data_IF_732005598718
#
_entry.id   IF_732005598718
#
_cell.length_a   1.000
_cell.length_b   1.000
_cell.length_c   1.000
_cell.angle_alpha   90.00
_cell.angle_beta   90.00
_cell.angle_gamma   90.00
#
_symmetry.space_group_name_H-M   'P 1'
#
loop_
_entity.id
_entity.type
_entity.pdbx_description
1 polymer ?
#
# COMPACT_ATOMS: atom_id res chain seq x y z
N UNK A 1 -22.85 34.04 -6.58
CA UNK A 1 -22.71 34.41 -7.97
C UNK A 1 -21.71 33.11 -8.08
N UNK A 2 -22.65 31.75 -9.03
CA UNK A 2 -21.44 30.88 -9.51
C UNK A 2 -20.99 30.96 -10.83
N UNK A 3 -19.74 31.13 -10.90
CA UNK A 3 -19.00 30.65 -12.68
C UNK A 3 -19.10 29.40 -12.75
N UNK A 4 -19.70 28.87 -13.60
CA UNK A 4 -19.52 28.05 -13.95
C UNK A 4 -18.65 27.85 -15.32
N UNK A 5 -17.42 27.02 -15.10
CA UNK A 5 -16.53 26.60 -16.13
C UNK A 5 -17.20 26.04 -17.45
N UNK A 6 -16.85 26.24 -18.75
CA UNK A 6 -16.82 25.46 -19.94
C UNK A 6 -16.56 24.27 -20.12
N UNK A 7 -16.99 23.21 -20.16
CA UNK A 7 -16.37 21.84 -20.97
C UNK A 7 -15.94 21.45 -22.26
N UNK A 8 -15.05 22.03 -22.92
CA UNK A 8 -14.96 21.43 -24.46
C UNK A 8 -15.37 20.09 -24.66
N UNK A 9 -16.23 20.05 -25.34
CA UNK A 9 -16.02 18.82 -26.10
C UNK A 9 -16.20 19.35 -27.68
N UNK A 10 -15.05 18.01 -28.59
CA UNK A 10 -14.68 18.23 -29.85
C UNK A 10 -15.09 16.58 -29.65
N UNK A 11 -15.64 15.84 -30.77
CA UNK A 11 -16.00 15.42 -31.92
C UNK A 11 -14.84 14.08 -32.77
N UNK A 12 -15.47 13.30 -32.94
CA UNK A 12 -15.53 12.09 -33.71
C UNK A 12 -15.21 12.62 -35.12
N UNK A 13 -14.23 11.84 -35.64
CA UNK A 13 -13.75 11.98 -37.01
C UNK A 13 -13.41 10.53 -37.44
N UNK A 14 -13.45 9.62 -38.81
CA UNK A 14 -13.45 8.54 -38.95
C UNK A 14 -12.30 7.72 -39.64
N UNK A 15 -11.64 6.70 -39.67
CA UNK A 15 -11.37 5.81 -41.07
C UNK A 15 -10.01 6.19 -41.44
N UNK A 16 -9.02 5.45 -41.33
CA UNK A 16 -9.27 4.13 -42.69
C UNK A 16 -8.30 2.65 -42.05
N UNK A 17 -8.46 1.69 -42.03
CA UNK A 17 -8.05 0.40 -42.21
C UNK A 17 -7.05 0.09 -43.46
N UNK A 18 -6.09 -0.58 -43.10
CA UNK A 18 -5.58 -1.22 -44.10
C UNK A 18 -4.81 -2.75 -43.67
N UNK A 19 -5.50 -3.67 -43.95
CA UNK A 19 -4.71 -4.83 -44.00
C UNK A 19 -3.46 -5.31 -44.60
N UNK A 20 -2.33 -5.48 -43.88
CA UNK A 20 -1.08 -6.37 -44.69
C UNK A 20 -0.79 -7.91 -44.49
N UNK A 21 -1.44 -8.95 -44.91
CA UNK A 21 -0.68 -9.99 -44.73
C UNK A 21 0.41 -10.10 -44.87
N UNK A 22 1.51 -10.25 -44.49
CA UNK A 22 2.81 -10.86 -44.87
C UNK A 22 3.08 -12.55 -44.22
N UNK A 23 2.81 -13.43 -45.01
CA UNK A 23 3.08 -14.72 -44.33
C UNK A 23 4.90 -15.09 -44.22
N UNK A 24 5.62 -15.18 -43.12
CA UNK A 24 6.92 -15.17 -42.54
C UNK A 24 7.06 -16.83 -42.55
N UNK A 25 7.09 -17.82 -43.16
CA UNK A 25 7.15 -19.20 -43.43
C UNK A 25 8.75 -19.14 -44.12
N UNK A 26 9.77 -19.05 -43.03
CA UNK A 26 11.19 -19.57 -43.38
C UNK A 26 12.19 -20.24 -43.53
N UNK A 27 11.80 -21.73 -44.10
CA UNK A 27 12.98 -22.42 -44.15
C UNK A 27 12.25 -23.91 -44.91
N UNK A 28 13.25 -24.04 -46.06
CA UNK A 28 13.12 -24.70 -47.52
C UNK A 28 13.45 -25.64 -47.41
N UNK A 29 12.78 -27.09 -48.17
CA UNK A 29 12.87 -27.89 -49.13
C UNK A 29 13.91 -28.87 -48.70
N UNK A 30 13.30 -30.17 -48.67
CA UNK A 30 13.76 -31.33 -49.34
C UNK A 30 13.07 -32.58 -49.10
N UNK A 31 12.82 -33.00 -50.74
CA UNK A 31 11.85 -34.20 -50.91
C UNK A 31 12.45 -35.76 -50.23
N UNK A 32 11.72 -36.52 -49.61
CA UNK A 32 11.82 -37.48 -50.66
C UNK A 32 10.85 -38.56 -49.66
N UNK A 33 9.65 -39.28 -50.42
CA UNK A 33 8.65 -40.48 -49.87
C UNK A 33 9.54 -41.59 -49.43
N UNK A 34 9.11 -42.61 -47.82
CA UNK A 34 8.52 -43.72 -48.06
C UNK A 34 8.15 -43.89 -47.03
N UNK A 35 7.07 -44.72 -47.51
CA UNK A 35 6.04 -45.37 -46.14
C UNK A 35 6.66 -45.98 -45.19
N UNK A 36 6.75 -45.87 -43.84
CA UNK A 36 6.75 -46.82 -43.17
C UNK A 36 5.50 -46.24 -41.57
N UNK A 37 4.89 -47.37 -41.22
CA UNK A 37 4.00 -47.55 -39.95
C UNK A 37 5.22 -47.54 -38.67
N UNK A 38 5.16 -46.48 -37.49
CA UNK A 38 5.89 -46.89 -36.06
C UNK A 38 5.40 -45.37 -35.54
N UNK A 39 4.81 -45.83 -34.10
CA UNK A 39 3.96 -45.23 -33.62
C UNK A 39 4.73 -44.30 -32.96
N UNK A 40 3.80 -43.52 -31.61
CA UNK A 40 4.52 -43.00 -30.34
C UNK A 40 4.87 -41.20 -30.71
N UNK A 41 3.73 -40.72 -30.01
CA UNK A 41 4.64 -39.29 -28.79
C UNK A 41 4.90 -38.42 -29.46
N UNK A 42 3.90 -37.06 -29.55
CA UNK A 42 4.47 -36.04 -29.17
C UNK A 42 4.80 -35.50 -27.64
N UNK A 43 5.85 -35.03 -27.92
CA UNK A 43 6.43 -34.80 -26.25
C UNK A 43 5.61 -33.73 -25.84
N UNK A 44 4.29 -33.80 -25.66
CA UNK A 44 3.85 -32.66 -24.57
C UNK A 44 4.26 -32.46 -23.35
N UNK A 45 5.60 -31.79 -23.55
CA UNK A 45 6.07 -31.25 -22.35
C UNK A 45 4.73 -30.67 -21.45
N UNK A 46 4.61 -31.27 -19.86
CA UNK A 46 4.06 -30.49 -19.01
C UNK A 46 4.43 -29.04 -19.17
N UNK A 47 4.35 -28.24 -19.30
CA UNK A 47 4.86 -26.67 -19.05
C UNK A 47 4.72 -26.91 -17.85
N UNK A 48 5.72 -26.54 -16.62
CA UNK A 48 5.46 -26.53 -15.29
C UNK A 48 5.20 -25.36 -15.27
N UNK A 49 3.86 -24.80 -14.91
CA UNK A 49 3.09 -23.39 -14.18
C UNK A 49 4.29 -23.09 -12.98
N UNK A 50 4.83 -22.26 -12.92
CA UNK A 50 5.26 -21.53 -12.25
C UNK A 50 4.62 -22.10 -10.43
N UNK A 51 4.99 -22.78 -9.51
CA UNK A 51 4.53 -22.70 -8.07
C UNK A 51 4.76 -21.84 -7.32
N UNK A 52 4.26 -20.99 -7.41
CA UNK A 52 4.22 -19.73 -6.40
C UNK A 52 4.34 -19.72 -4.91
N UNK A 53 4.54 -19.57 -3.68
CA UNK A 53 4.02 -19.70 -2.61
C UNK A 53 3.27 -18.83 -2.66
N UNK A 54 2.26 -19.08 -1.41
CA UNK A 54 0.84 -18.96 -1.40
C UNK A 54 0.88 -17.90 0.00
N UNK A 55 -0.30 -16.60 -0.60
CA UNK A 55 -0.36 -15.99 0.47
C UNK A 55 -1.06 -16.32 1.93
N UNK A 56 -0.33 -15.63 2.71
CA UNK A 56 -1.15 -15.88 4.25
C UNK A 56 -2.18 -15.56 4.22
N UNK A 57 -2.38 -14.30 4.21
CA UNK A 57 -3.70 -13.46 3.80
C UNK A 57 -4.18 -13.77 3.01
N UNK A 58 -5.53 -13.69 2.71
CA UNK A 58 -6.76 -13.40 2.02
C UNK A 58 -8.02 -12.19 1.45
N UNK A 59 -7.63 -11.76 2.91
CA UNK A 59 -8.65 -10.73 3.31
C UNK A 59 -7.92 -9.68 3.99
N UNK A 60 -8.34 -8.11 3.84
CA UNK A 60 -8.39 -6.99 5.39
C UNK A 60 -8.84 -7.27 6.25
N UNK A 61 -9.16 -6.98 7.83
CA UNK A 61 -9.58 -6.52 8.30
C UNK A 61 -10.18 -5.38 8.12
N UNK A 62 -11.39 -4.80 8.86
CA UNK A 62 -12.22 -3.54 9.04
C UNK A 62 -10.65 -2.34 9.36
N UNK A 63 -10.05 -1.49 8.80
CA UNK A 63 -8.75 -0.85 8.87
C UNK A 63 -8.94 0.11 10.10
N UNK A 64 -10.31 0.80 10.46
CA UNK A 64 -10.69 1.24 11.48
C UNK A 64 -10.69 1.00 12.92
N UNK A 65 -10.84 -0.25 12.72
CA UNK A 65 -10.84 -1.33 13.95
C UNK A 65 -9.90 -2.02 14.47
N UNK A 66 -8.32 -1.90 13.29
CA UNK A 66 -7.36 -1.87 13.67
C UNK A 66 -6.74 -1.74 15.06
N UNK A 67 -7.41 -0.06 16.02
CA UNK A 67 -6.54 0.21 16.57
C UNK A 67 -7.62 0.48 17.62
N UNK A 68 -7.69 0.36 19.07
CA UNK A 68 -8.83 0.64 19.99
C UNK A 68 -9.21 1.84 19.77
N UNK A 69 -9.86 2.37 20.42
CA UNK A 69 -11.21 3.13 21.10
C UNK A 69 -9.94 4.19 21.69
N UNK A 70 -9.29 3.70 23.29
CA UNK A 70 -8.62 3.72 24.15
C UNK A 70 -7.11 4.34 22.84
N UNK A 71 -6.77 3.42 22.43
CA UNK A 71 -5.37 4.18 21.48
C UNK A 71 -5.31 5.12 20.84
N UNK A 72 -6.52 5.38 20.25
CA UNK A 72 -7.31 6.70 19.79
C UNK A 72 -7.15 7.59 20.22
N UNK A 73 -8.03 7.54 21.49
CA UNK A 73 -8.02 8.51 22.73
C UNK A 73 -6.77 9.04 23.09
N UNK A 74 -5.81 8.10 23.63
CA UNK A 74 -4.57 8.54 23.77
C UNK A 74 -3.81 9.46 22.40
N UNK A 75 -4.32 8.74 21.20
CA UNK A 75 -3.14 9.14 20.07
C UNK A 75 -3.69 10.89 19.72
N UNK A 76 -4.96 10.61 19.45
CA UNK A 76 -5.59 11.73 18.60
C UNK A 76 -6.76 12.37 19.71
N UNK A 77 -5.93 13.13 20.69
CA UNK A 77 -6.72 13.80 21.86
C UNK A 77 -8.27 14.69 20.80
N UNK A 78 -9.35 14.60 21.33
CA UNK A 78 -10.38 15.08 20.68
C UNK A 78 -11.03 14.58 19.52
N UNK A 79 -10.61 13.58 19.22
CA UNK A 79 -10.24 12.86 17.73
C UNK A 79 -12.13 13.70 17.02
N UNK A 80 -12.04 14.16 15.64
CA UNK A 80 -13.67 14.58 15.29
C UNK A 80 -14.07 13.47 14.92
N UNK A 81 -13.84 12.17 14.79
CA UNK A 81 -14.47 10.71 14.90
C UNK A 81 -13.99 10.06 15.69
N UNK A 82 -13.77 9.35 16.52
CA UNK A 82 -13.62 8.35 17.83
C UNK A 82 -13.15 6.62 16.65
N UNK A 83 -14.12 6.56 16.13
CA UNK A 83 -14.28 5.45 15.02
C UNK A 83 -13.56 5.33 13.90
N UNK A 84 -12.76 6.55 13.84
CA UNK A 84 -12.27 7.13 12.22
C UNK A 84 -13.13 7.26 11.50
N UNK A 85 -12.29 7.84 10.28
CA UNK A 85 -12.90 7.81 8.74
C UNK A 85 -12.30 7.15 7.96
N UNK A 86 -12.83 5.98 7.44
CA UNK A 86 -12.31 5.30 6.22
C UNK A 86 -12.28 6.49 5.25
N UNK A 87 -11.33 6.18 4.35
CA UNK A 87 -10.59 6.85 2.90
C UNK A 87 -11.13 6.07 1.90
N UNK A 88 -11.43 7.17 1.19
CA UNK A 88 -11.66 5.88 -0.60
C UNK A 88 -10.77 5.06 -0.99
N UNK A 89 -10.65 4.36 -1.36
CA UNK A 89 -9.92 3.04 -2.39
C UNK A 89 -10.44 2.50 -3.61
N UNK A 90 -9.46 3.00 -4.25
CA UNK A 90 -9.51 2.09 -5.54
C UNK A 90 -10.01 0.86 -5.96
N UNK A 91 -9.36 0.08 -4.90
CA UNK A 91 -9.21 -1.15 -4.88
C UNK A 91 -9.64 -1.48 -3.24
N UNK A 92 -11.14 -2.02 -3.28
CA UNK A 92 -11.10 -2.02 -1.98
C UNK A 92 -11.03 -3.45 -1.18
N UNK A 93 -10.64 -4.49 -2.16
CA UNK A 93 -10.37 -6.22 -2.11
C UNK A 93 -9.08 -5.88 -1.32
N UNK A 94 -7.99 -5.06 -1.90
CA UNK A 94 -6.35 -5.31 -1.54
C UNK A 94 -6.24 -3.93 -0.39
N UNK A 95 -6.97 -3.27 -0.34
CA UNK A 95 -6.51 -1.38 -0.29
C UNK A 95 -8.05 -1.02 0.55
N UNK A 96 -7.33 -0.95 2.19
CA UNK A 96 -8.21 0.09 2.77
C UNK A 96 -7.39 1.07 3.79
N UNK A 97 -7.93 2.47 4.06
CA UNK A 97 -7.14 3.56 5.17
C UNK A 97 -8.42 4.34 5.67
N UNK A 98 -7.94 3.86 7.28
CA UNK A 98 -8.57 4.82 8.13
C UNK A 98 -8.02 6.39 8.74
N UNK A 99 -8.65 7.21 8.95
CA UNK A 99 -8.08 8.92 9.27
C UNK A 99 -8.51 8.37 10.54
N UNK A 100 -7.83 9.34 11.62
CA UNK A 100 -8.54 10.09 12.74
C UNK A 100 -7.71 11.44 12.89
N UNK A 101 -8.19 12.41 13.19
CA UNK A 101 -7.76 13.71 12.92
C UNK A 101 -8.78 14.98 14.32
N UNK A 102 -7.67 15.16 15.06
CA UNK A 102 -8.10 15.96 16.42
C UNK A 102 -7.05 17.07 16.64
N UNK A 103 -8.22 18.04 17.08
CA UNK A 103 -7.39 19.52 17.56
C UNK A 103 -7.51 19.68 19.13
N UNK A 104 -7.03 19.37 20.27
CA UNK A 104 -6.94 20.14 21.32
C UNK A 104 -6.59 21.72 21.90
N UNK A 105 -7.15 21.84 21.99
CA UNK A 105 -6.88 24.03 22.07
C UNK A 105 -6.05 23.97 20.87
N UNK A 106 -4.97 23.85 20.49
CA UNK A 106 -3.53 24.18 19.55
C UNK A 106 -3.15 23.24 19.04
N UNK A 107 -3.14 21.81 19.92
CA UNK A 107 -2.39 20.55 19.92
C UNK A 107 -3.04 20.14 18.59
N UNK A 108 -2.63 19.94 17.07
CA UNK A 108 -3.11 18.95 15.82
C UNK A 108 -2.39 17.75 16.23
N UNK A 109 -3.50 16.64 16.20
CA UNK A 109 -2.67 15.11 16.06
C UNK A 109 -3.28 14.99 14.30
N UNK A 110 -2.91 13.79 13.82
CA UNK A 110 -3.44 13.30 12.70
C UNK A 110 -2.61 11.84 12.00
N UNK A 111 -4.29 10.64 12.56
CA UNK A 111 -3.07 9.47 12.49
C UNK A 111 -4.13 8.77 11.50
N UNK A 112 -3.16 8.31 10.30
CA UNK A 112 -3.53 7.30 9.14
C UNK A 112 -2.97 6.12 9.74
N UNK A 113 -4.23 5.18 9.40
CA UNK A 113 -3.84 3.58 9.17
C UNK A 113 -3.82 3.32 7.51
N UNK A 114 -2.88 2.94 6.82
CA UNK A 114 -3.31 2.20 5.43
C UNK A 114 -3.15 0.67 5.45
N UNK A 115 -3.83 -0.05 4.79
CA UNK A 115 -3.74 -1.52 4.68
C UNK A 115 -3.59 -2.13 3.36
N UNK A 116 -2.24 -2.66 2.74
CA UNK A 116 -2.19 -3.43 1.70
C UNK A 116 -2.00 -4.84 1.53
N UNK A 117 -2.98 -5.27 1.00
CA UNK A 117 -3.10 -6.76 1.15
C UNK A 117 -2.40 -7.05 -0.40
N UNK A 118 -0.97 -8.17 -0.54
CA UNK A 118 -0.67 -8.76 -1.64
C UNK A 118 -1.36 -10.25 -1.85
N UNK A 119 -1.40 -10.72 -3.38
CA UNK A 119 -1.84 -11.85 -3.71
C UNK A 119 -0.58 -12.93 -4.01
N UNK A 120 -0.33 -13.90 -4.22
CA UNK A 120 0.68 -14.36 -4.79
C UNK A 120 -0.17 -14.55 -5.70
N UNK A 121 0.86 -14.35 -7.16
CA UNK A 121 0.47 -14.95 -8.22
C UNK A 121 1.80 -15.59 -9.35
N UNK A 122 1.53 -16.32 -9.99
CA UNK A 122 2.30 -17.21 -10.70
C UNK A 122 3.15 -16.24 -11.47
N UNK A 123 2.90 -15.14 -12.32
CA UNK A 123 3.55 -14.50 -12.97
C UNK A 123 3.94 -12.86 -12.31
N UNK A 124 3.66 -12.45 -11.17
CA UNK A 124 3.75 -11.27 -10.38
C UNK A 124 4.65 -11.88 -9.05
N UNK A 125 4.99 -13.57 -8.64
CA UNK A 125 5.67 -14.03 -7.82
C UNK A 125 4.68 -13.86 -6.38
N UNK A 126 5.55 -14.41 -5.43
CA UNK A 126 4.76 -14.75 -4.06
C UNK A 126 3.85 -13.30 -3.37
N UNK A 127 2.58 -13.63 -2.73
CA UNK A 127 2.73 -11.51 -1.97
C UNK A 127 3.55 -11.35 -0.93
N UNK A 128 4.11 -12.29 -0.45
CA UNK A 128 5.13 -11.69 0.63
C UNK A 128 6.29 -10.77 0.20
N UNK A 129 6.82 -11.23 -1.11
CA UNK A 129 8.25 -10.80 -1.62
C UNK A 129 7.71 -9.54 -2.35
N UNK A 130 5.92 -9.08 -2.96
CA UNK A 130 5.79 -8.20 -3.38
C UNK A 130 5.11 -7.31 -2.56
N UNK A 131 4.44 -7.55 -1.12
CA UNK A 131 4.46 -6.43 0.30
C UNK A 131 5.83 -6.37 1.05
N UNK A 132 6.95 -6.95 0.68
CA UNK A 132 8.46 -6.67 1.11
C UNK A 132 9.14 -5.70 -0.12
N UNK A 133 9.00 -5.51 -1.11
CA UNK A 133 9.51 -3.70 -2.43
C UNK A 133 8.46 -3.37 -1.65
N UNK A 134 6.93 -3.50 -1.73
CA UNK A 134 6.15 -1.94 -2.16
C UNK A 134 6.50 -1.48 -0.16
N UNK A 135 6.96 -2.74 0.78
CA UNK A 135 7.24 -1.89 2.20
C UNK A 135 8.46 -0.93 1.91
N UNK A 136 9.58 -1.28 1.30
CA UNK A 136 10.50 -0.35 0.76
C UNK A 136 10.39 0.73 0.13
N UNK A 137 9.40 0.58 -1.09
CA UNK A 137 9.02 1.73 -1.72
C UNK A 137 7.82 2.74 -0.68
N UNK A 138 7.27 2.26 0.46
CA UNK A 138 6.71 3.25 0.92
C UNK A 138 7.38 4.11 1.99
N UNK A 139 8.03 3.23 2.43
CA UNK A 139 9.35 4.07 3.06
C UNK A 139 10.39 4.77 2.09
N UNK A 140 10.37 4.63 1.29
CA UNK A 140 11.40 5.44 0.63
C UNK A 140 10.48 6.72 0.28
N UNK A 141 9.42 7.04 -0.09
CA UNK A 141 8.20 7.93 -0.54
C UNK A 141 7.97 8.38 0.63
N UNK A 142 8.02 7.91 2.39
CA UNK A 142 8.00 8.89 3.15
C UNK A 142 9.00 9.80 3.48
N UNK A 143 10.32 9.75 3.19
CA UNK A 143 11.54 10.15 3.14
C UNK A 143 11.50 11.39 2.15
N UNK A 144 10.59 11.41 1.18
CA UNK A 144 10.59 12.28 -0.02
C UNK A 144 9.38 12.91 -0.44
N UNK A 145 8.18 12.51 0.01
CA UNK A 145 7.09 13.07 -0.42
C UNK A 145 6.94 14.49 -0.23
N UNK A 146 6.14 15.36 -0.75
CA UNK A 146 6.17 16.95 -0.37
C UNK A 146 7.29 17.78 -0.25
N UNK A 147 6.38 18.53 0.87
CA UNK A 147 7.91 19.55 1.53
C UNK A 147 8.71 18.63 2.66
N UNK A 148 8.68 17.22 2.60
CA UNK A 148 9.35 17.47 4.10
C UNK A 148 11.16 17.72 4.07
N UNK A 149 11.49 17.32 5.14
CA UNK A 149 12.74 18.23 5.64
C UNK A 149 12.86 16.71 6.44
N UNK A 150 14.94 17.07 7.33
CA UNK A 150 15.53 16.42 7.86
C UNK A 150 15.13 14.54 8.06
N UNK A 151 14.76 13.74 7.01
CA UNK A 151 14.32 12.42 7.25
C UNK A 151 15.25 11.61 7.90
N UNK A 152 14.83 11.02 8.62
CA UNK A 152 15.67 9.65 8.98
C UNK A 152 15.02 8.34 9.49
N UNK A 153 15.57 7.55 8.55
CA UNK A 153 15.48 5.94 7.63
C UNK A 153 15.54 5.51 8.86
N UNK A 154 15.13 4.37 9.79
CA UNK A 154 15.57 3.59 10.73
C UNK A 154 14.62 1.91 10.23
N UNK A 155 15.43 0.69 10.28
CA UNK A 155 14.58 -0.33 10.39
C UNK A 155 14.31 -0.74 12.17
N UNK A 156 13.24 -1.50 12.27
CA UNK A 156 13.51 -1.60 13.55
C UNK A 156 12.78 -2.96 13.70
N UNK A 157 13.01 -3.94 14.98
CA UNK A 157 12.70 -5.00 15.23
C UNK A 157 11.58 -5.27 15.63
N UNK A 158 10.84 -6.12 16.16
CA UNK A 158 9.69 -6.61 16.98
C UNK A 158 8.38 -6.35 16.97
N UNK A 159 8.07 -5.65 15.41
CA UNK A 159 6.99 -5.06 14.93
C UNK A 159 6.67 -5.32 13.45
N UNK A 160 6.01 -6.98 13.20
CA UNK A 160 6.03 -7.47 12.38
C UNK A 160 6.78 -8.57 11.89
N UNK A 161 7.18 -8.68 10.47
CA UNK A 161 8.17 -9.56 9.47
C UNK A 161 9.13 -8.58 9.52
N UNK A 162 9.44 -7.54 9.41
CA UNK A 162 9.56 -6.12 8.89
C UNK A 162 9.28 -4.68 8.98
N UNK A 163 9.55 -3.98 9.80
CA UNK A 163 9.53 -2.86 10.14
C UNK A 163 10.82 -1.85 10.13
N UNK A 164 9.68 -0.17 9.30
CA UNK A 164 10.91 0.85 8.60
C UNK A 164 10.24 1.99 9.24
N UNK A 165 11.11 2.84 9.82
CA UNK A 165 10.44 4.77 10.23
C UNK A 165 10.80 5.18 9.33
N UNK A 166 10.02 6.50 9.79
CA UNK A 166 10.97 7.24 8.95
C UNK A 166 9.88 8.38 9.77
N UNK A 167 10.74 9.26 9.80
CA UNK A 167 10.72 10.70 10.91
C UNK A 167 11.06 11.97 9.69
N UNK A 168 9.83 12.73 9.52
CA UNK A 168 10.42 13.65 8.64
C UNK A 168 9.99 14.96 9.38
N UNK A 169 10.49 16.58 9.32
CA UNK A 169 9.58 17.77 9.26
C UNK A 169 8.99 18.17 8.21
N UNK A 170 7.91 19.03 8.62
CA UNK A 170 7.37 19.67 7.31
C UNK A 170 7.12 21.16 7.60
N UNK A 171 7.01 22.22 7.45
CA UNK A 171 6.85 23.62 7.51
C UNK A 171 5.58 23.64 6.93
N UNK A 172 4.58 24.30 7.33
CA UNK A 172 3.37 24.77 6.59
C UNK A 172 2.19 25.89 6.87
N UNK A 173 1.78 26.42 6.43
CA UNK A 173 1.48 27.86 6.80
C UNK A 173 1.57 28.94 8.31
N UNK A 174 2.90 28.57 8.29
CA UNK A 174 3.95 28.66 9.22
C UNK A 174 4.29 27.78 10.61
N UNK A 175 3.55 26.89 10.67
CA UNK A 175 4.03 25.84 11.40
C UNK A 175 4.87 24.88 10.93
N UNK A 176 5.62 24.26 12.11
CA UNK A 176 6.01 23.11 12.27
C UNK A 176 5.74 21.90 12.70
N UNK A 177 5.17 20.68 11.33
CA UNK A 177 4.46 19.92 11.91
C UNK A 177 5.46 18.79 12.02
N UNK A 178 5.51 17.66 12.44
CA UNK A 178 6.81 16.48 12.68
C UNK A 178 5.72 15.15 12.54
N UNK A 179 6.61 14.20 11.55
CA UNK A 179 5.75 13.14 10.76
C UNK A 179 6.57 11.96 11.02
N UNK A 180 5.54 11.00 11.66
CA UNK A 180 6.14 9.74 12.13
C UNK A 180 5.15 8.69 10.85
N UNK A 181 6.40 8.00 10.26
CA UNK A 181 5.86 6.99 9.41
C UNK A 181 6.52 5.25 9.89
N UNK A 182 5.75 4.49 10.15
CA UNK A 182 5.54 3.22 10.68
C UNK A 182 5.54 2.49 9.62
N UNK A 183 6.32 2.04 8.18
CA UNK A 183 5.72 1.24 7.46
C UNK A 183 6.40 -0.48 8.14
N UNK A 184 5.42 -1.06 8.14
CA UNK A 184 5.36 -3.16 8.50
C UNK A 184 4.55 -4.10 7.45
N UNK A 185 5.48 -4.43 7.00
CA UNK A 185 5.09 -5.94 6.43
C UNK A 185 5.03 -7.03 7.76
N UNK A 186 3.71 -7.75 6.97
CA UNK A 186 3.44 -9.28 8.07
C UNK A 186 2.92 -10.09 6.95
N UNK A 187 4.02 -10.73 6.75
CA UNK A 187 3.83 -11.60 5.90
C UNK A 187 3.08 -10.94 4.20
N UNK A 188 2.13 -11.17 3.62
CA UNK A 188 1.76 -10.51 2.59
C UNK A 188 0.77 -9.24 2.63
N UNK A 189 0.90 -8.61 3.70
CA UNK A 189 0.37 -7.48 4.75
C UNK A 189 1.50 -6.35 4.46
N UNK A 190 0.92 -5.17 3.87
CA UNK A 190 1.91 -3.74 4.15
C UNK A 190 1.14 -3.14 5.17
N UNK A 191 1.63 -2.45 6.08
CA UNK A 191 0.75 -1.51 6.74
C UNK A 191 1.53 0.12 6.94
N UNK A 192 1.26 0.88 6.53
CA UNK A 192 1.13 2.07 6.57
C UNK A 192 0.62 2.86 7.91
N UNK A 193 1.13 3.32 9.18
CA UNK A 193 0.57 4.01 9.78
C UNK A 193 2.10 5.62 9.78
N UNK A 194 1.06 6.68 9.01
CA UNK A 194 1.58 7.97 9.36
C UNK A 194 0.78 8.74 10.51
N UNK A 195 1.90 9.16 11.59
CA UNK A 195 1.02 10.16 12.81
C UNK A 195 1.97 11.28 12.51
N UNK A 196 1.34 12.64 12.90
CA UNK A 196 1.55 13.68 12.79
C UNK A 196 1.16 14.78 13.46
N UNK A 197 1.70 15.80 13.73
CA UNK A 197 1.24 16.32 15.09
C UNK A 197 2.18 17.86 14.80
N UNK A 198 1.50 19.01 14.88
CA UNK A 198 1.68 20.28 14.64
C UNK A 198 1.19 20.75 16.45
N UNK A 199 1.90 22.35 16.43
CA UNK A 199 1.61 23.04 17.41
C UNK A 199 0.77 24.28 16.62
N UNK A 200 -0.50 24.86 16.97
CA UNK A 200 -0.83 26.30 16.51
C UNK A 200 -1.08 27.17 17.56
N UNK A 201 -0.85 28.42 16.70
CA UNK A 201 -0.94 29.69 17.71
C UNK A 201 0.72 29.52 18.56
N UNK A 202 0.29 29.33 19.89
CA UNK A 202 1.07 29.44 20.91
C UNK A 202 1.59 28.28 21.26
N UNK A 203 1.16 27.21 21.12
CA UNK A 203 1.59 25.75 21.04
C UNK A 203 2.89 25.66 20.11
N UNK A 204 3.57 24.64 21.01
CA UNK A 204 4.85 23.96 20.39
C UNK A 204 4.55 23.08 19.60
N UNK A 205 5.44 22.57 18.37
CA UNK A 205 5.30 21.41 17.85
C UNK A 205 5.90 20.20 18.77
N UNK A 206 5.01 18.94 18.82
CA UNK A 206 5.36 17.79 19.72
C UNK A 206 7.01 17.83 19.64
N UNK A 207 6.92 16.37 20.86
CA UNK A 207 8.40 16.15 20.39
C UNK A 207 8.52 15.04 19.39
N UNK A 208 9.45 14.97 18.71
CA UNK A 208 9.28 13.59 17.42
C UNK A 208 9.68 12.19 18.43
N UNK A 209 10.34 12.38 18.90
CA UNK A 209 10.69 10.63 19.69
C UNK A 209 9.33 10.47 20.15
N UNK A 210 8.91 11.10 20.95
CA UNK A 210 7.15 10.86 21.46
C UNK A 210 6.74 10.22 20.35
N UNK A 211 6.25 11.37 19.67
CA UNK A 211 5.15 10.43 18.49
C UNK A 211 5.92 9.28 17.98
N UNK A 212 7.12 9.27 17.63
CA UNK A 212 7.08 8.07 17.33
C UNK A 212 7.40 6.93 17.58
N UNK A 213 7.78 6.87 18.98
CA UNK A 213 7.35 5.80 20.31
C UNK A 213 5.75 5.55 20.01
N UNK A 214 4.83 6.39 20.04
CA UNK A 214 3.29 6.12 20.17
C UNK A 214 3.17 5.34 18.66
N UNK A 215 3.65 6.08 17.42
CA UNK A 215 3.46 5.12 16.35
C UNK A 215 3.69 3.75 16.37
N UNK A 216 5.29 3.77 16.61
CA UNK A 216 5.59 2.03 17.03
C UNK A 216 4.30 1.44 17.63
N UNK A 217 3.97 1.89 18.80
CA UNK A 217 2.94 1.12 19.73
C UNK A 217 1.90 0.98 18.37
N UNK A 218 1.24 1.96 18.10
CA UNK A 218 0.06 2.08 17.13
C UNK A 218 0.07 0.66 16.07
N UNK A 219 1.44 0.99 15.61
CA UNK A 219 1.49 -0.04 14.33
C UNK A 219 1.71 -1.20 15.33
N UNK A 220 2.20 -1.77 16.36
CA UNK A 220 2.24 -3.29 16.68
C UNK A 220 0.34 -3.67 16.68
N UNK A 221 -0.19 -3.01 17.25
CA UNK A 221 -1.37 -2.91 17.58
C UNK A 221 -2.43 -3.55 16.11
N UNK A 222 -1.85 -2.62 15.19
CA UNK A 222 -2.50 -2.87 13.95
C UNK A 222 -2.00 -4.00 13.36
N UNK A 223 -0.82 -4.45 13.83
CA UNK A 223 0.32 -6.06 13.47
C UNK A 223 -0.79 -7.25 13.95
N UNK A 224 -0.93 -7.20 15.25
CA UNK A 224 -2.25 -7.89 16.12
C UNK A 224 -2.95 -8.30 15.47
N UNK A 225 -4.04 -6.72 15.21
CA UNK A 225 -5.20 -7.04 14.37
C UNK A 225 -5.24 -7.75 13.15
N UNK A 226 -4.38 -7.89 12.53
CA UNK A 226 -4.37 -8.70 11.23
C UNK A 226 -4.03 -10.03 11.52
N UNK A 227 -3.52 -10.27 12.04
CA UNK A 227 -3.26 -11.91 12.81
C UNK A 227 -4.56 -12.53 13.19
N UNK A 228 -5.43 -11.81 14.33
CA UNK A 228 -6.93 -12.21 14.57
C UNK A 228 -7.92 -11.66 13.20
N UNK A 229 -7.77 -10.92 12.72
CA UNK A 229 -8.68 -11.18 11.37
C UNK A 229 -8.91 -11.74 10.23
N UNK A 230 -7.31 -12.97 10.28
CA UNK A 230 -7.47 -13.88 9.81
C UNK A 230 -7.77 -15.01 10.35
N UNK A 231 -8.17 -15.42 11.73
CA UNK A 231 -8.64 -16.35 12.32
C UNK A 231 -10.25 -16.53 12.36
N UNK A 232 -10.72 -15.22 12.22
CA UNK A 232 -12.48 -14.88 11.83
C UNK A 232 -12.60 -15.21 10.43
N UNK A 233 -12.18 -15.82 9.50
CA UNK A 233 -11.99 -16.25 7.87
C UNK A 233 -11.86 -17.14 7.54
N UNK A 234 -11.35 -18.27 8.66
CA UNK A 234 -10.92 -19.53 8.28
C UNK A 234 -11.71 -20.53 8.11
#
# INVERSE_FOLDING_TARGET
MHRSAPRLARILACATVPVVLVAGCSSGSDKKDDKNAGGSARPGSPSASPTVAAAKFSKLPDVCSTLSGKTVDDLVPKAQNKKGKALPSADTNTSASCLWSGLDKFDYRSLTVSLKLFRSDPGLGSGDKRAGEYAAQQASRAATAGKVTDPKTEKVAGIGDEATTVSTKEKKDGDDFRDQTVVVRTANVVITLQYDGAGYETAKAPDAADLLKDAKSAAKEAVGAIGKGAKTGA
#
